data_IF_668612420906
#
_entry.id   IF_668612420906
#
_cell.length_a   1.000
_cell.length_b   1.000
_cell.length_c   1.000
_cell.angle_alpha   90.00
_cell.angle_beta   90.00
_cell.angle_gamma   90.00
#
_symmetry.space_group_name_H-M   'P 1'
#
loop_
_entity.id
_entity.type
_entity.pdbx_description
1 polymer ?
#
# COMPACT_ATOMS: atom_id res chain seq x y z
N UNK A 1 10.68 -12.05 -9.84
CA UNK A 1 9.37 -12.26 -10.65
C UNK A 1 9.32 -12.90 -12.36
N UNK A 2 8.17 -13.10 -12.54
CA UNK A 2 7.86 -13.94 -14.11
C UNK A 2 8.18 -12.73 -14.60
N UNK A 3 8.66 -12.78 -16.35
CA UNK A 3 8.77 -11.82 -17.18
C UNK A 3 7.50 -11.31 -17.96
N UNK A 4 7.20 -10.45 -18.50
CA UNK A 4 5.87 -9.93 -19.22
C UNK A 4 5.39 -10.77 -19.94
N UNK A 5 5.84 -11.34 -21.12
CA UNK A 5 5.53 -12.12 -21.72
C UNK A 5 4.91 -13.55 -21.04
N UNK A 6 6.00 -13.90 -20.22
CA UNK A 6 5.33 -15.40 -19.18
C UNK A 6 4.15 -14.59 -18.45
N UNK A 7 3.86 -13.29 -18.17
CA UNK A 7 3.08 -13.08 -17.18
C UNK A 7 1.69 -13.30 -17.66
N UNK A 8 1.72 -12.66 -19.36
CA UNK A 8 0.78 -13.00 -20.27
C UNK A 8 0.36 -14.03 -20.31
N UNK A 9 1.14 -15.27 -20.55
CA UNK A 9 1.23 -16.72 -20.84
C UNK A 9 0.37 -16.98 -19.67
N UNK A 10 0.82 -17.03 -18.77
CA UNK A 10 0.16 -17.72 -17.62
C UNK A 10 -1.27 -17.25 -17.01
N UNK A 11 -1.32 -15.86 -17.29
CA UNK A 11 -2.95 -15.24 -17.24
C UNK A 11 -3.94 -15.74 -18.18
N UNK A 12 -3.66 -16.35 -19.47
CA UNK A 12 -4.83 -16.65 -20.08
C UNK A 12 -4.34 -18.34 -19.99
N UNK A 13 -3.56 -19.08 -19.47
CA UNK A 13 -3.50 -20.30 -18.68
C UNK A 13 -4.23 -20.26 -17.92
N UNK A 14 -4.26 -19.34 -16.82
CA UNK A 14 -5.54 -19.08 -15.57
C UNK A 14 -6.88 -18.42 -16.28
N UNK A 15 -7.00 -17.95 -16.87
CA UNK A 15 -8.49 -17.15 -17.23
C UNK A 15 -9.45 -17.80 -16.64
N UNK A 16 -9.98 -19.89 -17.25
CA UNK A 16 -11.00 -19.76 -16.48
C UNK A 16 -10.41 -21.05 -15.66
N UNK A 17 -9.80 -20.57 -14.45
CA UNK A 17 -9.36 -22.07 -13.72
C UNK A 17 -9.94 -21.59 -12.37
N UNK A 18 -11.43 -22.18 -12.30
CA UNK A 18 -11.79 -21.84 -10.82
C UNK A 18 -10.96 -21.85 -9.92
N UNK A 19 -9.53 -22.58 -9.34
CA UNK A 19 -9.02 -22.82 -8.44
C UNK A 19 -8.14 -21.24 -8.59
N UNK A 20 -7.51 -20.94 -9.24
CA UNK A 20 -7.10 -19.33 -9.31
C UNK A 20 -7.71 -19.26 -8.38
N UNK A 21 -6.73 -18.24 -6.87
CA UNK A 21 -6.99 -17.96 -5.63
C UNK A 21 -6.24 -16.69 -5.76
N UNK A 22 -7.40 -14.87 -5.29
CA UNK A 22 -7.19 -13.96 -5.35
C UNK A 22 -6.49 -13.91 -4.24
N UNK A 23 -5.04 -13.46 -3.99
CA UNK A 23 -4.33 -13.15 -2.99
C UNK A 23 -4.24 -11.48 -2.53
N UNK A 24 -4.62 -10.47 -3.47
CA UNK A 24 -4.45 -8.98 -3.27
C UNK A 24 -5.52 -8.62 -4.58
N UNK A 25 -6.34 -7.88 -4.13
CA UNK A 25 -7.17 -7.43 -5.35
C UNK A 25 -8.03 -5.81 -5.07
N UNK A 26 -6.72 -4.69 -5.16
CA UNK A 26 -7.71 -3.75 -4.77
C UNK A 26 -8.94 -2.85 -5.04
N UNK A 27 -8.57 -2.87 -6.92
CA UNK A 27 -9.71 -3.27 -7.87
C UNK A 27 -11.07 -2.14 -7.99
N UNK A 28 -12.19 -2.26 -9.10
CA UNK A 28 -13.24 -0.94 -8.67
C UNK A 28 -13.71 -0.58 -7.40
N UNK A 29 -13.17 -1.52 -6.09
CA UNK A 29 -13.72 -1.43 -4.68
C UNK A 29 -12.58 -0.98 -3.88
N UNK A 30 -11.48 -0.34 -4.25
CA UNK A 30 -10.57 0.09 -3.59
C UNK A 30 -10.38 0.81 -2.15
N UNK A 31 -11.87 1.82 -2.30
CA UNK A 31 -12.36 2.24 -0.98
C UNK A 31 -13.10 1.09 0.06
N UNK A 32 -12.65 -0.12 0.09
CA UNK A 32 -13.32 -1.13 0.98
C UNK A 32 -12.09 -1.49 1.09
N UNK A 33 -10.86 -1.16 0.92
CA UNK A 33 -9.63 -1.64 1.59
C UNK A 33 -9.13 0.01 2.94
N UNK A 34 -9.39 -0.37 3.58
CA UNK A 34 -8.64 0.62 5.02
C UNK A 34 -7.35 0.88 4.45
N UNK A 35 -6.94 0.05 4.29
CA UNK A 35 -4.91 0.02 3.73
C UNK A 35 -5.14 1.19 2.64
N UNK A 36 -5.83 0.93 1.58
CA UNK A 36 -5.65 1.94 0.50
C UNK A 36 -5.77 3.17 0.58
N UNK A 37 -6.97 3.28 1.77
CA UNK A 37 -7.25 4.93 1.73
C UNK A 37 -5.89 5.34 2.71
N UNK A 38 -5.57 4.88 3.51
CA UNK A 38 -4.56 4.75 4.63
C UNK A 38 -3.24 5.24 3.33
N UNK A 39 -2.81 4.29 2.50
CA UNK A 39 -1.57 4.74 1.62
C UNK A 39 -2.14 6.13 0.50
N UNK A 40 -3.24 6.42 0.74
CA UNK A 40 -3.45 7.54 -0.13
C UNK A 40 -3.43 8.44 0.97
N UNK A 41 -3.58 8.44 2.35
CA UNK A 41 -3.48 9.79 3.77
C UNK A 41 -2.04 9.92 3.89
N UNK A 42 -1.12 8.44 3.48
CA UNK A 42 0.52 8.84 3.91
C UNK A 42 0.65 9.67 2.64
N UNK A 43 0.11 9.22 1.63
CA UNK A 43 0.79 10.19 0.23
C UNK A 43 0.45 11.68 0.44
N UNK A 44 -0.90 11.82 0.88
CA UNK A 44 -1.33 13.01 0.92
C UNK A 44 -0.41 13.83 2.32
N UNK A 45 -0.14 13.23 3.28
CA UNK A 45 1.07 13.64 4.34
C UNK A 45 2.07 13.92 3.86
N UNK A 46 2.91 12.69 3.14
CA UNK A 46 4.12 13.21 2.71
C UNK A 46 3.90 14.43 1.73
N UNK A 47 2.92 14.22 1.03
CA UNK A 47 2.86 15.39 -0.45
C UNK A 47 2.95 16.96 0.64
N UNK A 48 2.24 16.83 1.57
CA UNK A 48 2.55 18.42 2.72
C UNK A 48 3.90 18.63 2.82
N UNK A 49 4.39 17.36 3.97
CA UNK A 49 5.64 17.67 4.51
C UNK A 49 6.79 17.48 3.77
N UNK A 50 6.82 18.25 2.32
CA UNK A 50 7.56 17.75 1.46
C UNK A 50 7.40 18.80 0.64
N UNK A 51 6.64 19.86 1.08
CA UNK A 51 6.27 20.89 0.09
C UNK A 51 7.01 22.25 1.10
N UNK A 52 7.81 22.90 0.19
CA UNK A 52 8.23 24.01 1.46
C UNK A 52 7.98 25.09 1.81
N UNK A 53 6.49 25.09 0.89
CA UNK A 53 5.83 26.08 1.59
C UNK A 53 4.95 26.17 2.69
N UNK A 54 4.82 24.85 3.07
CA UNK A 54 4.13 24.49 4.71
C UNK A 54 5.30 24.11 5.99
N UNK A 55 6.72 24.51 5.37
CA UNK A 55 7.46 24.74 6.34
C UNK A 55 7.65 25.96 6.84
N UNK A 56 6.85 26.89 6.30
CA UNK A 56 7.47 27.85 6.90
C UNK A 56 5.75 29.18 7.25
N UNK A 57 5.12 28.89 7.44
CA UNK A 57 3.50 28.38 8.08
C UNK A 57 2.32 27.76 7.09
N UNK A 58 1.88 26.86 8.33
CA UNK A 58 0.88 25.56 7.82
C UNK A 58 -0.26 26.38 8.02
N UNK A 59 -0.85 26.55 7.35
CA UNK A 59 -2.52 27.28 7.48
C UNK A 59 -3.86 25.58 7.04
N UNK A 60 -4.75 25.94 8.27
CA UNK A 60 -5.60 25.43 7.86
C UNK A 60 -6.23 24.67 6.73
N UNK A 61 -5.89 25.78 5.57
CA UNK A 61 -6.71 25.56 4.13
C UNK A 61 -5.26 24.70 3.15
N UNK A 62 -3.87 24.41 4.12
CA UNK A 62 -2.82 23.74 3.30
C UNK A 62 -3.24 22.13 3.99
N UNK A 63 -4.02 21.90 4.94
CA UNK A 63 -4.36 20.62 5.18
C UNK A 63 -5.80 19.68 4.57
N UNK A 64 -6.12 20.56 3.15
CA UNK A 64 -7.50 20.05 2.97
C UNK A 64 -7.12 18.81 1.87
N UNK A 65 -5.74 18.45 1.23
CA UNK A 65 -5.60 17.15 0.83
C UNK A 65 -5.95 15.86 1.91
N UNK A 66 -5.33 16.61 3.01
CA UNK A 66 -5.10 15.36 3.98
C UNK A 66 -6.66 15.31 4.70
N UNK A 67 -7.91 16.18 4.77
CA UNK A 67 -9.13 16.27 4.97
C UNK A 67 -10.13 15.66 3.95
N UNK A 68 -9.55 15.20 2.46
CA UNK A 68 -10.44 15.36 1.59
C UNK A 68 -10.37 13.29 1.58
N UNK A 69 -8.97 13.17 1.83
CA UNK A 69 -8.83 11.54 1.88
C UNK A 69 -9.34 11.20 3.30
N UNK A 70 -9.23 11.86 4.21
CA UNK A 70 -9.61 11.43 5.64
C UNK A 70 -11.28 11.19 5.37
N UNK A 71 -12.30 11.55 4.38
CA UNK A 71 -13.41 12.17 4.66
C UNK A 71 -13.79 10.62 3.93
N UNK A 72 -12.98 9.60 3.31
CA UNK A 72 -13.02 8.50 2.90
C UNK A 72 -13.13 7.33 3.73
N UNK A 73 -12.67 7.70 5.14
CA UNK A 73 -12.86 6.60 6.07
C UNK A 73 -14.44 6.21 6.86
N UNK A 74 -14.23 5.32 6.98
CA UNK A 74 -15.82 4.81 7.79
C UNK A 74 -15.52 5.62 9.27
N UNK A 75 -14.33 5.34 10.06
CA UNK A 75 -13.83 6.48 11.34
C UNK A 75 -12.99 7.13 11.15
N UNK A 76 -13.58 8.40 10.82
CA UNK A 76 -12.72 9.30 10.36
C UNK A 76 -12.21 10.13 11.48
N UNK A 77 -10.60 10.32 11.08
CA UNK A 77 -10.06 10.64 12.04
C UNK A 77 -10.34 12.02 12.35
N UNK A 78 -9.98 12.70 13.60
CA UNK A 78 -10.10 14.06 14.22
C UNK A 78 -9.42 15.12 13.60
N UNK A 79 -9.15 16.14 13.78
CA UNK A 79 -8.46 17.35 13.24
C UNK A 79 -6.86 17.21 13.60
N UNK A 80 -7.23 17.19 15.41
CA UNK A 80 -5.81 16.75 16.08
C UNK A 80 -5.28 15.27 15.76
N UNK A 81 -5.99 14.18 15.48
CA UNK A 81 -5.41 13.27 14.89
C UNK A 81 -4.97 13.35 13.40
N UNK A 82 -5.08 13.90 12.63
CA UNK A 82 -4.24 14.36 11.45
C UNK A 82 -3.24 15.36 12.06
N UNK A 83 -3.51 16.34 12.55
CA UNK A 83 -2.22 17.05 12.99
C UNK A 83 -1.04 16.29 13.61
N UNK A 84 -1.31 15.30 14.33
CA UNK A 84 -0.41 14.09 15.22
C UNK A 84 0.45 13.62 13.70
N UNK A 85 -0.35 13.35 12.95
CA UNK A 85 0.12 12.40 11.70
C UNK A 85 1.32 12.96 11.63
N UNK A 86 0.76 14.66 11.01
CA UNK A 86 2.14 15.28 10.41
C UNK A 86 3.12 15.52 11.53
N UNK A 87 3.41 15.31 12.70
CA UNK A 87 3.95 15.80 13.76
C UNK A 87 5.34 14.45 13.87
N UNK A 88 5.33 13.45 12.95
CA UNK A 88 5.87 12.15 12.86
C UNK A 88 6.22 11.99 11.09
N UNK A 89 7.48 12.91 10.82
CA UNK A 89 7.73 13.21 9.35
C UNK A 89 8.33 12.45 9.28
N UNK A 90 9.54 11.58 10.04
CA UNK A 90 10.23 10.75 9.60
C UNK A 90 9.44 8.62 8.92
N UNK A 91 8.95 9.19 10.37
CA UNK A 91 7.97 7.73 10.31
C UNK A 91 6.63 7.82 9.13
N UNK A 92 6.23 8.82 8.41
CA UNK A 92 5.37 9.01 7.21
C UNK A 92 6.60 8.94 6.03
N UNK A 93 7.71 9.33 6.15
CA UNK A 93 8.19 8.81 4.82
C UNK A 93 8.91 7.51 4.46
N UNK A 94 9.49 6.84 5.77
CA UNK A 94 9.25 5.27 5.56
C UNK A 94 8.27 4.66 5.48
N UNK A 95 7.22 5.41 5.82
CA UNK A 95 5.80 4.68 5.57
C UNK A 95 5.32 4.29 4.09
N UNK A 96 5.76 5.77 3.79
CA UNK A 96 5.37 5.86 2.65
C UNK A 96 6.40 5.64 1.21
N UNK A 97 7.16 5.69 1.99
CA UNK A 97 8.62 4.49 0.84
C UNK A 97 8.47 3.19 1.10
N UNK A 98 7.60 2.79 2.01
CA UNK A 98 7.48 1.30 1.74
C UNK A 98 5.88 0.83 0.43
N UNK A 99 5.05 1.96 0.73
CA UNK A 99 3.86 1.97 -0.43
C UNK A 99 4.72 1.93 -1.07
N UNK A 100 5.64 2.78 -1.75
CA UNK A 100 6.22 3.55 -2.91
C UNK A 100 7.23 2.11 -3.52
N UNK A 101 7.84 1.32 -2.49
CA UNK A 101 8.56 0.50 -3.28
C UNK A 101 7.65 -0.59 -3.37
N UNK A 102 5.95 -1.07 -3.23
CA UNK A 102 5.50 -1.59 -3.95
C UNK A 102 4.80 -0.95 -5.35
N UNK A 103 4.87 -0.23 -5.56
CA UNK A 103 4.19 0.34 -6.63
C UNK A 103 5.37 0.37 -7.67
N UNK A 104 6.36 0.63 -7.55
CA UNK A 104 8.01 0.36 -8.41
C UNK A 104 8.12 -1.07 -8.68
N UNK A 105 7.40 -2.09 -7.81
CA UNK A 105 7.48 -3.44 -8.20
C UNK A 105 6.31 -3.83 -9.17
N UNK A 106 5.31 -3.12 -9.14
CA UNK A 106 3.81 -2.93 -10.03
C UNK A 106 4.28 -2.08 -11.05
N UNK A 107 4.96 -1.63 -11.80
CA UNK A 107 5.37 -0.70 -13.14
C UNK A 107 5.62 -1.99 -14.40
N UNK A 108 5.22 -1.93 -15.09
CA UNK A 108 6.35 -1.87 -16.02
C UNK A 108 6.28 -1.24 -17.32
N UNK A 109 7.67 -0.80 -17.65
CA UNK A 109 8.64 -1.78 -16.87
C UNK A 109 8.98 -1.41 -16.21
N UNK A 110 9.57 -2.48 -15.45
CA UNK A 110 9.98 -1.95 -13.75
C UNK A 110 11.67 -1.40 -13.62
N UNK A 111 11.13 -0.25 -12.97
CA UNK A 111 12.89 0.21 -12.24
C UNK A 111 13.76 -0.81 -11.94
N UNK A 112 15.33 -0.38 -12.15
CA UNK A 112 16.20 -1.54 -11.65
C UNK A 112 16.17 -1.16 -9.90
N UNK A 113 16.60 -2.22 -9.43
CA UNK A 113 16.90 -2.63 -8.50
C UNK A 113 15.60 -2.77 -7.24
N UNK A 114 14.10 -2.86 -8.33
CA UNK A 114 13.31 -2.27 -7.16
C UNK A 114 12.67 -3.90 -6.72
N UNK A 115 13.15 -5.02 -6.75
CA UNK A 115 13.26 -6.72 -5.66
C UNK A 115 14.07 -6.02 -4.77
N UNK A 116 14.77 -5.55 -4.79
CA UNK A 116 15.91 -5.51 -3.64
C UNK A 116 15.72 -4.09 -2.84
N UNK A 117 14.85 -3.08 -3.32
CA UNK A 117 14.38 -1.80 -2.80
C UNK A 117 13.16 -2.31 -2.14
N UNK A 118 12.39 -3.19 -2.31
CA UNK A 118 10.97 -3.61 -1.74
C UNK A 118 10.86 -3.80 -0.24
N UNK A 119 10.28 -2.99 0.45
CA UNK A 119 9.66 -2.91 1.70
C UNK A 119 8.25 -3.72 2.26
N UNK A 120 8.62 -4.62 2.96
CA UNK A 120 7.01 -5.28 3.59
C UNK A 120 6.06 -4.05 4.38
N UNK A 121 4.91 -3.81 3.86
CA UNK A 121 4.30 -2.64 4.05
C UNK A 121 3.86 -3.22 5.92
N UNK A 122 3.72 -3.96 6.33
CA UNK A 122 3.15 -4.50 7.34
C UNK A 122 4.36 -4.23 8.77
N UNK A 123 5.28 -4.67 8.09
CA UNK A 123 6.81 -4.30 8.93
C UNK A 123 7.07 -2.55 9.16
N UNK A 124 6.43 -1.64 8.42
CA UNK A 124 6.82 -0.09 8.49
C UNK A 124 5.35 0.12 9.05
N UNK A 125 4.58 -0.51 8.90
CA UNK A 125 3.02 0.09 10.01
C UNK A 125 3.33 -0.21 11.41
N UNK A 126 4.26 -1.42 11.11
CA UNK A 126 4.21 -1.87 13.08
C UNK A 126 5.46 -0.46 13.65
N UNK A 127 6.46 -0.53 12.82
CA UNK A 127 7.72 0.79 13.31
C UNK A 127 6.50 2.04 13.43
N UNK A 128 5.78 2.33 12.27
CA UNK A 128 4.93 3.81 12.12
C UNK A 128 4.13 3.70 13.72
N UNK A 129 3.42 2.47 13.97
CA UNK A 129 3.00 2.67 15.16
C UNK A 129 3.65 2.65 16.60
N UNK A 130 5.05 1.99 16.41
CA UNK A 130 6.02 2.34 17.78
C UNK A 130 6.07 4.22 18.14
N UNK A 131 6.48 4.77 16.89
CA UNK A 131 6.49 5.86 16.63
C UNK A 131 5.48 6.77 17.52
N UNK A 132 4.21 6.65 16.83
CA UNK A 132 3.26 7.10 17.27
C UNK A 132 2.85 6.84 19.17
N UNK A 133 2.94 6.00 19.40
CA UNK A 133 3.03 5.79 20.61
C UNK A 133 4.22 6.10 21.97
N UNK A 134 5.10 6.72 20.75
CA UNK A 134 6.44 7.49 21.91
C UNK A 134 6.25 8.77 22.09
N UNK A 135 5.57 9.12 21.13
CA UNK A 135 5.08 10.96 21.05
C UNK A 135 3.76 10.92 21.83
N UNK A 136 3.85 12.38 22.60
CA UNK A 136 2.48 12.58 23.60
C UNK A 136 1.47 13.24 22.45
N UNK A 137 2.28 14.29 21.33
CA UNK A 137 1.91 14.96 20.14
C UNK A 137 1.18 14.48 19.65
N UNK A 138 0.98 13.13 19.01
CA UNK A 138 0.54 11.55 18.24
C UNK A 138 -0.70 11.00 18.76
N UNK A 139 -0.76 11.19 20.18
CA UNK A 139 -1.53 10.35 20.81
C UNK A 139 -3.23 10.60 20.14
N UNK A 140 -3.58 10.99 19.80
CA UNK A 140 -5.08 11.11 18.81
C UNK A 140 -4.67 10.58 17.86
N UNK A 141 -3.81 10.52 17.24
CA UNK A 141 -3.56 9.46 15.73
C UNK A 141 -3.20 8.51 16.10
N UNK A 142 -2.55 7.90 17.15
CA UNK A 142 -2.62 6.53 17.95
C UNK A 142 -3.93 5.85 18.32
N UNK A 143 -4.61 6.81 18.87
CA UNK A 143 -5.96 5.98 19.42
C UNK A 143 -6.46 5.90 18.30
N UNK A 144 -6.69 7.34 17.20
CA UNK A 144 -7.58 6.69 16.23
C UNK A 144 -7.33 5.82 15.00
N UNK A 145 -6.05 5.42 14.94
CA UNK A 145 -5.40 4.04 14.47
C UNK A 145 -6.01 2.54 15.24
N UNK A 146 -5.94 2.78 16.31
CA UNK A 146 -5.91 1.69 17.20
C UNK A 146 -7.81 1.14 16.11
N UNK A 147 -8.28 1.82 16.03
CA UNK A 147 -9.99 1.67 16.27
C UNK A 147 -10.05 0.52 14.27
N UNK A 148 -8.74 0.66 13.57
CA UNK A 148 -8.20 0.51 12.08
C UNK A 148 -7.48 -0.46 11.91
N UNK A 149 -6.97 -0.73 13.00
CA UNK A 149 -5.48 -1.22 13.22
C UNK A 149 -5.71 -3.28 13.02
N UNK A 150 -6.69 -3.81 13.54
CA UNK A 150 -7.10 -4.98 13.14
C UNK A 150 -6.76 -5.42 11.45
N UNK A 151 -7.81 -4.36 10.75
CA UNK A 151 -8.01 -4.29 9.36
C UNK A 151 -6.85 -4.01 8.53
N UNK A 152 -6.34 -2.99 8.65
CA UNK A 152 -4.76 -2.46 8.53
C UNK A 152 -3.93 -3.35 8.09
N UNK A 153 -4.06 -4.39 9.61
CA UNK A 153 -2.55 -5.02 9.30
C UNK A 153 -2.85 -6.36 8.76
N UNK A 154 -3.91 -6.47 9.02
CA UNK A 154 -4.51 -8.25 7.81
C UNK A 154 -4.65 -7.59 6.58
N UNK A 155 -4.85 -6.69 6.38
CA UNK A 155 -4.79 -6.01 5.02
C UNK A 155 -3.04 -5.62 4.04
N UNK A 156 -2.56 -5.22 4.80
CA UNK A 156 -1.08 -5.17 4.69
C UNK A 156 -0.39 -6.48 4.65
N UNK A 157 -0.58 -7.40 5.56
CA UNK A 157 -0.31 -8.98 5.70
C UNK A 157 -0.49 -9.20 4.11
N UNK A 158 -1.77 -9.26 3.59
CA UNK A 158 -2.33 -10.08 2.70
C UNK A 158 -1.81 -9.62 1.48
N UNK A 159 -1.17 -8.24 1.42
CA UNK A 159 -0.77 -7.19 0.39
C UNK A 159 0.92 -7.88 0.19
N UNK A 160 1.95 -7.87 1.52
CA UNK A 160 3.05 -8.16 1.34
C UNK A 160 2.60 -9.97 0.81
N UNK A 161 2.20 -10.54 1.78
CA UNK A 161 2.26 -12.20 0.89
C UNK A 161 2.22 -12.00 -0.38
N UNK A 162 0.88 -11.57 -0.87
CA UNK A 162 0.55 -11.45 -2.72
C UNK A 162 2.25 -11.37 -3.33
N UNK A 163 2.45 -10.16 -2.82
CA UNK A 163 3.97 -9.53 -3.05
C UNK A 163 5.22 -10.63 -3.01
N UNK A 164 5.10 -11.13 -2.05
CA UNK A 164 6.55 -12.38 -2.02
C UNK A 164 6.07 -13.51 -2.73
N UNK A 165 4.91 -13.56 -3.37
CA UNK A 165 4.22 -14.87 -4.39
C UNK A 165 4.79 -14.43 -5.77
N UNK A 166 4.21 -13.16 -6.08
CA UNK A 166 4.77 -12.51 -7.13
C UNK A 166 6.51 -12.21 -7.26
N UNK A 167 7.26 -12.30 -6.42
CA UNK A 167 8.60 -12.34 -6.66
C UNK A 167 9.42 -13.36 -6.58
N UNK A 168 8.51 -14.24 -5.79
CA UNK A 168 9.19 -15.92 -6.14
C UNK A 168 8.39 -16.53 -7.24
N UNK A 169 7.61 -15.98 -8.42
CA UNK A 169 7.47 -16.47 -9.57
C UNK A 169 5.85 -17.36 -9.03
N UNK A 170 5.76 -17.40 -7.93
CA UNK A 170 3.95 -18.03 -7.79
C UNK A 170 2.98 -17.76 -7.67
N UNK A 171 2.99 -16.16 -8.28
CA UNK A 171 1.82 -15.29 -8.77
C UNK A 171 1.74 -14.73 -10.14
N UNK A 172 0.50 -13.93 -10.40
CA UNK A 172 0.54 -13.20 -11.54
C UNK A 172 -0.62 -12.19 -11.35
N UNK A 173 -0.59 -11.21 -12.19
CA UNK A 173 -1.71 -10.04 -12.28
C UNK A 173 -2.46 -10.63 -13.28
N UNK A 174 -4.01 -10.13 -12.17
CA UNK A 174 -5.41 -10.17 -12.98
C UNK A 174 -5.49 -9.06 -13.70
N UNK A 175 -5.83 -9.16 -14.95
CA UNK A 175 -6.45 -7.93 -15.60
C UNK A 175 -5.44 -7.49 -16.44
N UNK A 176 -5.99 -6.25 -17.24
CA UNK A 176 -5.53 -4.94 -17.57
C UNK A 176 -4.78 -4.16 -17.01
N UNK A 177 -5.38 -3.92 -15.89
CA UNK A 177 -5.68 -2.62 -14.93
C UNK A 177 -4.28 -3.01 -13.95
N UNK A 178 -3.66 -4.60 -13.62
CA UNK A 178 -2.45 -5.12 -13.05
C UNK A 178 -3.19 -4.67 -11.47
N UNK A 179 -4.31 -4.85 -10.65
CA UNK A 179 -4.73 -4.13 -9.38
C UNK A 179 -5.04 -5.70 -8.94
N UNK A 180 -4.80 -6.85 -9.61
CA UNK A 180 -5.22 -7.76 -8.55
C UNK A 180 -3.88 -8.79 -8.89
N UNK A 181 -3.61 -9.76 -8.08
CA UNK A 181 -2.65 -10.19 -8.22
C UNK A 181 -3.16 -12.00 -7.96
N UNK A 182 -3.08 -12.94 -8.55
CA UNK A 182 -3.34 -14.02 -7.95
C UNK A 182 -2.29 -15.15 -8.12
N UNK A 183 -2.61 -16.43 -7.15
CA UNK A 183 -1.60 -17.26 -6.72
C UNK A 183 -1.82 -17.95 -8.32
N UNK A 184 -0.69 -18.76 -8.72
CA UNK A 184 -0.50 -19.63 -10.23
C UNK A 184 -1.04 -20.92 -9.25
N UNK A 185 -1.90 -22.03 -10.15
CA UNK A 185 -2.35 -23.12 -9.62
C UNK A 185 -1.47 -24.35 -9.43
N UNK A 186 -1.39 -25.02 -8.95
CA UNK A 186 -0.41 -25.92 -8.77
C UNK A 186 -0.55 -27.16 -10.23
N UNK A 187 0.35 -27.08 -10.64
CA UNK A 187 0.03 -27.95 -12.11
C UNK A 187 0.14 -27.35 -13.44
N UNK A 188 0.06 -25.79 -13.25
CA UNK A 188 0.18 -24.85 -14.29
C UNK A 188 1.44 -24.53 -15.27
N UNK A 189 1.65 -25.46 -16.49
CA UNK A 189 3.04 -25.31 -16.72
C UNK A 189 2.80 -24.00 -17.87
N UNK A 190 4.41 -23.07 -17.12
CA UNK A 190 4.68 -22.00 -17.23
C UNK A 190 5.81 -21.78 -18.21
N UNK A 191 5.08 -22.16 -20.13
CA UNK A 191 5.91 -22.36 -20.70
C UNK A 191 6.71 -20.68 -20.58
N UNK A 192 7.95 -20.84 -20.52
CA UNK A 192 8.83 -19.42 -21.08
C UNK A 192 8.80 -19.39 -22.59
N UNK A 193 8.34 -17.97 -23.23
CA UNK A 193 8.36 -17.81 -23.88
C UNK A 193 9.84 -17.57 -24.50
N UNK A 194 10.02 -18.15 -25.60
CA UNK A 194 11.74 -17.84 -26.01
C UNK A 194 11.82 -17.28 -26.56
#
# INVERSE_FOLDING_TARGET
>A
MLPEATMISVREACADNPEATCLWASGENYKRYELSIFEDLISAAFGYLNNPANAVCPSSDHMRPLHDVAKQFRKRPSVPALTGLLFEMLPVFDLYGAFFSYEDLMLSPRPPGAEERWRPIKTALLQFKAYLNKNPMAQETAQWLDRLWPQLMAQADRKDHATREMLAGRAFFGGEELSEIFAIPEGVKIHAAA
#
